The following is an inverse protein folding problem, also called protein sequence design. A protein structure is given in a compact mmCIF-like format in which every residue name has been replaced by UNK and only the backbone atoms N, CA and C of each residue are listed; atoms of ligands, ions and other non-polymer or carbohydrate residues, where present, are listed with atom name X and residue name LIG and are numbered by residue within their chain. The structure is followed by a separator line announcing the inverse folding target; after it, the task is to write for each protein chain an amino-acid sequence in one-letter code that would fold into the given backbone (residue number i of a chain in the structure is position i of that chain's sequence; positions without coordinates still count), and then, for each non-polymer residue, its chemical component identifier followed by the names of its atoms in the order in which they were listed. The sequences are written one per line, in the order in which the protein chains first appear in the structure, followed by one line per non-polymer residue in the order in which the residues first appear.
data_IF_164989602220
#
_entry.id   IF_164989602220
#
_cell.length_a   1.000
_cell.length_b   1.000
_cell.length_c   1.000
_cell.angle_alpha   90.00
_cell.angle_beta   90.00
_cell.angle_gamma   90.00
#
_symmetry.space_group_name_H-M   'P 1'
#
loop_
_entity.id
_entity.type
_entity.pdbx_description
1 polymer ?
#
# COMPACT_ATOMS: atom_id res chain seq x y z
N UNK A 1 2.52 17.61 5.64
CA UNK A 1 3.02 16.79 4.77
C UNK A 1 2.49 15.44 5.49
N UNK A 2 1.59 15.44 6.13
CA UNK A 2 0.73 14.11 7.12
C UNK A 2 0.20 12.82 6.23
N UNK A 3 -0.25 13.37 5.27
CA UNK A 3 -0.51 12.63 4.18
C UNK A 3 0.33 11.75 3.88
N UNK A 4 1.81 11.62 3.43
CA UNK A 4 2.76 11.18 2.74
C UNK A 4 3.05 9.59 3.58
N UNK A 5 3.53 10.70 4.88
CA UNK A 5 3.08 9.78 5.75
C UNK A 5 2.70 8.72 6.49
N UNK A 6 1.57 9.20 6.89
CA UNK A 6 0.27 8.23 6.78
C UNK A 6 0.15 7.07 6.00
N UNK A 7 0.35 7.40 4.35
CA UNK A 7 0.48 6.01 3.31
C UNK A 7 1.59 5.60 3.20
N UNK A 8 2.62 6.02 3.76
CA UNK A 8 3.92 5.14 3.86
C UNK A 8 3.66 3.91 5.15
N UNK A 9 2.89 5.00 6.15
CA UNK A 9 3.04 3.98 7.59
C UNK A 9 2.18 2.70 7.08
N UNK A 10 0.71 3.32 6.56
CA UNK A 10 -0.32 2.54 6.09
C UNK A 10 0.24 1.00 5.38
N UNK A 11 1.16 1.43 4.69
CA UNK A 11 1.50 0.59 3.61
C UNK A 11 2.42 -0.60 3.84
N UNK A 12 3.42 -0.13 4.88
CA UNK A 12 4.72 -0.50 5.30
C UNK A 12 3.50 -1.66 6.87
N UNK A 13 2.86 -1.20 7.44
CA UNK A 13 1.59 -1.91 8.16
C UNK A 13 1.12 -3.06 7.20
N UNK A 14 0.56 -2.94 6.56
CA UNK A 14 -0.26 -4.00 5.54
C UNK A 14 0.81 -4.90 5.28
N UNK A 15 1.97 -4.74 4.55
CA UNK A 15 3.28 -5.54 3.92
C UNK A 15 3.48 -6.20 5.04
N UNK A 16 3.70 -5.89 6.32
CA UNK A 16 4.25 -6.62 7.33
C UNK A 16 3.61 -7.50 8.08
N UNK A 17 2.16 -7.06 7.78
CA UNK A 17 1.00 -8.04 8.91
C UNK A 17 0.94 -9.18 8.28
N UNK A 18 0.75 -9.10 5.99
CA UNK A 18 0.74 -10.22 5.22
C UNK A 18 2.17 -10.85 5.48
N UNK A 19 3.05 -10.70 6.22
CA UNK A 19 4.62 -11.65 6.04
C UNK A 19 4.51 -12.32 7.18
N UNK A 20 3.76 -11.60 8.51
CA UNK A 20 4.00 -11.75 9.56
C UNK A 20 4.08 -13.36 9.59
N UNK A 21 3.19 -14.40 9.09
CA UNK A 21 2.93 -15.94 9.27
C UNK A 21 4.07 -16.54 8.16
N UNK A 22 4.96 -15.63 7.42
CA UNK A 22 5.80 -16.32 6.26
C UNK A 22 6.68 -15.11 5.85
N UNK A 23 7.56 -14.93 6.33
CA UNK A 23 8.99 -14.10 6.34
C UNK A 23 9.62 -14.43 5.22
N UNK A 24 9.62 -15.73 4.82
CA UNK A 24 10.33 -16.06 3.33
C UNK A 24 10.09 -16.64 2.33
N UNK A 25 8.72 -15.91 2.61
CA UNK A 25 7.53 -16.31 1.06
C UNK A 25 7.49 -15.37 0.21
N UNK A 26 8.25 -16.33 -1.44
CA UNK A 26 7.84 -15.47 -2.52
C UNK A 26 6.59 -15.39 -2.78
N UNK A 27 6.00 -14.68 -2.86
CA UNK A 27 4.37 -14.45 -2.98
C UNK A 27 4.49 -14.41 -4.47
N UNK A 28 3.35 -14.94 -5.28
CA UNK A 28 2.40 -15.24 -6.62
C UNK A 28 1.95 -13.92 -6.99
N UNK A 29 1.36 -13.73 -8.08
CA UNK A 29 0.69 -12.77 -8.81
C UNK A 29 -0.74 -12.93 -7.86
N UNK A 30 -1.08 -13.79 -6.78
CA UNK A 30 -2.21 -13.69 -7.18
C UNK A 30 -2.19 -13.36 -5.23
N UNK A 31 -1.34 -13.39 -4.70
CA UNK A 31 -1.35 -13.09 -3.32
C UNK A 31 -0.28 -11.37 -3.44
N UNK A 32 -0.05 -11.17 -4.76
CA UNK A 32 0.68 -9.76 -4.45
C UNK A 32 -0.82 -9.09 -5.07
N UNK A 33 -2.27 -9.19 -5.93
CA UNK A 33 -3.35 -8.79 -6.10
C UNK A 33 -3.66 -8.57 -4.43
N UNK A 34 -3.99 -9.93 -3.84
CA UNK A 34 -4.41 -9.53 -2.59
C UNK A 34 -3.53 -8.78 -1.57
N UNK A 35 -2.56 -8.66 -1.32
CA UNK A 35 -1.64 -7.66 -0.76
C UNK A 35 -2.34 -6.11 -1.56
N UNK A 36 -1.65 -6.11 -2.56
CA UNK A 36 -2.28 -4.63 -3.30
C UNK A 36 -4.03 -4.01 -2.83
N UNK A 37 -4.67 -4.98 -2.96
CA UNK A 37 -6.12 -5.44 -2.51
C UNK A 37 -6.19 -4.78 -0.82
N UNK A 38 -5.43 -5.61 -0.30
CA UNK A 38 -5.79 -5.05 1.33
C UNK A 38 -4.87 -3.36 1.49
N UNK A 39 -3.95 -3.61 0.81
CA UNK A 39 -3.21 -2.03 1.05
C UNK A 39 -4.35 -0.69 0.51
N UNK A 40 -4.97 -0.78 -0.43
CA UNK A 40 -6.24 -0.41 -1.43
C UNK A 40 -7.46 -0.09 -0.21
N UNK A 41 -7.62 -0.87 0.25
CA UNK A 41 -8.64 -1.17 1.38
C UNK A 41 -8.52 -0.03 2.61
N UNK A 42 -7.22 -0.67 3.50
CA UNK A 42 -6.80 0.27 4.77
C UNK A 42 -6.48 1.94 4.63
N UNK A 43 -5.86 1.91 2.72
CA UNK A 43 -6.00 3.36 2.33
C UNK A 43 -7.30 3.69 2.68
N UNK A 44 -8.54 3.36 1.79
CA UNK A 44 -9.58 3.86 1.97
C UNK A 44 -10.42 4.04 2.98
N UNK A 45 -10.13 3.13 4.11
CA UNK A 45 -10.76 3.05 5.23
C UNK A 45 -9.78 3.97 6.32
N UNK A 46 -8.87 4.56 5.75
CA UNK A 46 -7.96 5.76 6.24
C UNK A 46 -8.42 7.38 5.87
N UNK A 47 -9.44 7.32 4.79
CA UNK A 47 -9.61 8.28 3.93
C UNK A 47 -8.55 8.87 3.18
N UNK A 48 -7.60 7.69 2.63
CA UNK A 48 -6.73 8.50 1.55
C UNK A 48 -6.99 7.48 0.26
N UNK A 49 -6.97 8.51 -0.38
CA UNK A 49 -7.36 8.49 -1.52
C UNK A 49 -6.28 7.97 -2.49
N UNK A 50 -5.67 6.67 -3.13
CA UNK A 50 -4.47 6.48 -3.96
C UNK A 50 -5.32 7.11 -5.06
N UNK A 51 -4.96 8.32 -6.04
CA UNK A 51 -5.45 9.01 -6.88
C UNK A 51 -3.78 8.64 -7.88
N UNK A 52 -4.33 8.08 -9.02
CA UNK A 52 -3.19 7.96 -9.86
C UNK A 52 -2.18 9.27 -9.97
N UNK A 53 -0.98 9.47 -9.71
CA UNK A 53 -0.41 10.57 -9.94
C UNK A 53 -0.43 10.84 -11.32
N UNK A 54 -1.54 12.46 -11.28
CA UNK A 54 -1.06 12.85 -12.84
C UNK A 54 0.35 13.26 -13.28
N UNK A 55 0.50 12.92 -14.65
CA UNK A 55 2.00 12.78 -14.61
C UNK A 55 2.24 14.43 -15.40
N UNK A 56 1.44 15.31 -15.34
CA UNK A 56 1.89 16.71 -15.31
C UNK A 56 2.39 17.70 -14.53
N UNK A 57 2.05 16.61 -12.94
CA UNK A 57 2.31 17.12 -11.38
C UNK A 57 3.52 16.62 -10.74
N UNK A 58 4.55 15.63 -11.86
CA UNK A 58 5.29 14.93 -11.09
C UNK A 58 6.85 16.22 -11.17
N UNK A 59 7.30 16.35 -10.16
CA UNK A 59 8.50 17.36 -10.26
C UNK A 59 9.17 17.23 -11.35
N UNK A 60 9.46 18.34 -12.34
CA UNK A 60 10.16 17.99 -13.54
C UNK A 60 11.92 17.84 -13.04
#
# INVERSE_FOLDING_TARGET
MDDLHQVNTIIATTICAFFKGHPDTQIGTEEAKLLAKQIAQALDEAGLQISAVDPANAPR
#
